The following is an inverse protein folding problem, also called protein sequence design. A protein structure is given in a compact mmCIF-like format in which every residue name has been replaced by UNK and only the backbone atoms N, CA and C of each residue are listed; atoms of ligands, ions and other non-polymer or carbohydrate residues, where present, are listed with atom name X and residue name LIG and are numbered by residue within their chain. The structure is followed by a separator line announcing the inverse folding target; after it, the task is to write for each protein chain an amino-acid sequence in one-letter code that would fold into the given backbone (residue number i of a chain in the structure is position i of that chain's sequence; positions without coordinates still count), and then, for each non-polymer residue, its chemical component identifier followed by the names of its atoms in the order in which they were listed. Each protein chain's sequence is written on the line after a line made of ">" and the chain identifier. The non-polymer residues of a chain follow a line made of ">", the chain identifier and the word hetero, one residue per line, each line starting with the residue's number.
data_IF_487507490404
#
_entry.id   IF_487507490404
#
_cell.length_a   1.000
_cell.length_b   1.000
_cell.length_c   1.000
_cell.angle_alpha   90.00
_cell.angle_beta   90.00
_cell.angle_gamma   90.00
#
_symmetry.space_group_name_H-M   'P 1'
#
loop_
_entity.id
_entity.type
_entity.pdbx_description
1 polymer ?
#
# COMPACT_ATOMS: atom_id res chain seq x y z
N UNK A 1 15.13 50.28 34.97
CA UNK A 1 16.27 49.88 33.95
C UNK A 1 15.41 48.92 32.56
N UNK A 2 15.15 49.88 31.94
CA UNK A 2 15.09 49.01 30.36
C UNK A 2 15.72 48.95 29.76
N UNK A 3 16.02 47.88 29.26
CA UNK A 3 16.80 47.64 27.93
C UNK A 3 16.62 48.30 26.49
N UNK A 4 16.56 48.94 26.36
CA UNK A 4 16.48 49.96 24.63
C UNK A 4 17.50 48.32 23.98
N UNK A 5 16.74 47.52 23.36
CA UNK A 5 16.83 46.41 22.52
C UNK A 5 17.48 47.33 20.96
N UNK A 6 18.65 47.27 20.83
CA UNK A 6 19.81 47.63 19.86
C UNK A 6 18.72 47.56 18.24
N UNK A 7 18.59 48.40 17.47
CA UNK A 7 17.93 48.61 16.20
C UNK A 7 17.99 47.31 16.04
N UNK A 8 19.21 46.73 14.90
CA UNK A 8 19.91 45.78 14.68
C UNK A 8 19.11 44.63 15.07
N UNK A 9 18.93 44.35 16.48
CA UNK A 9 18.39 43.16 17.09
C UNK A 9 16.96 42.94 16.19
N UNK A 10 15.87 44.02 15.80
CA UNK A 10 14.88 44.34 15.92
C UNK A 10 14.67 44.22 14.01
N UNK A 11 15.50 44.33 13.84
CA UNK A 11 15.78 44.05 12.32
C UNK A 11 15.90 42.44 11.91
N UNK A 12 16.85 42.19 12.41
CA UNK A 12 16.61 40.66 12.60
C UNK A 12 15.68 39.61 13.22
N UNK A 13 14.89 40.08 14.16
CA UNK A 13 13.85 39.60 14.36
C UNK A 13 12.53 39.39 13.42
N UNK A 14 12.48 40.62 13.13
CA UNK A 14 11.44 40.99 11.48
C UNK A 14 11.73 40.20 10.39
N UNK A 15 13.29 39.99 10.51
CA UNK A 15 13.52 39.09 8.75
C UNK A 15 13.36 37.85 9.31
N UNK A 16 13.58 36.76 10.46
CA UNK A 16 13.61 35.64 10.89
C UNK A 16 11.92 35.35 11.00
N UNK A 17 11.38 36.33 11.36
CA UNK A 17 9.82 36.66 11.48
C UNK A 17 9.31 36.10 10.02
N UNK A 18 9.55 37.14 9.16
CA UNK A 18 9.08 37.35 7.51
C UNK A 18 9.29 36.44 7.10
N UNK A 19 10.89 35.14 7.33
CA UNK A 19 11.33 34.37 6.60
C UNK A 19 10.00 33.03 7.02
N UNK A 20 10.12 33.39 8.05
CA UNK A 20 9.19 31.96 9.39
C UNK A 20 7.55 32.09 8.32
N UNK A 21 6.86 33.45 8.62
CA UNK A 21 5.81 34.07 8.21
C UNK A 21 5.75 33.15 6.35
N UNK A 22 6.68 33.85 5.83
CA UNK A 22 6.17 33.01 4.17
C UNK A 22 7.33 31.67 4.34
N UNK A 23 7.84 31.07 4.76
CA UNK A 23 7.64 29.25 5.15
C UNK A 23 6.73 28.90 5.25
N UNK A 24 6.00 29.58 6.75
CA UNK A 24 4.18 28.78 7.12
C UNK A 24 3.22 29.01 5.61
N UNK A 25 3.08 30.76 5.34
CA UNK A 25 2.20 30.49 4.27
C UNK A 25 2.44 30.23 3.05
N UNK A 26 3.36 30.11 2.08
CA UNK A 26 3.85 29.63 0.80
C UNK A 26 3.81 27.96 1.05
N UNK A 27 4.45 27.30 2.24
CA UNK A 27 4.20 25.73 2.48
C UNK A 27 3.05 25.25 2.50
N UNK A 28 2.30 26.14 3.42
CA UNK A 28 0.51 25.73 3.55
C UNK A 28 -0.02 25.83 2.12
N UNK A 29 0.23 27.18 1.30
CA UNK A 29 -0.77 27.37 -0.01
C UNK A 29 0.10 26.29 -0.91
N UNK A 30 1.29 26.11 -0.98
CA UNK A 30 1.59 24.98 -2.04
C UNK A 30 0.93 23.66 -1.81
N UNK A 31 1.17 22.95 -0.69
CA UNK A 31 0.05 22.04 -0.05
C UNK A 31 -1.33 21.76 -0.77
N UNK A 32 -1.57 22.97 -0.03
CA UNK A 32 -2.79 22.53 -0.63
C UNK A 32 -3.00 22.62 -2.05
N UNK A 33 -2.69 23.63 -2.61
CA UNK A 33 -2.59 23.07 -4.35
C UNK A 33 -1.90 22.00 -4.56
N UNK A 34 -0.85 21.20 -4.08
CA UNK A 34 -0.76 19.93 -4.75
C UNK A 34 -2.07 19.57 -4.27
N UNK A 35 -2.40 19.13 -3.08
CA UNK A 35 -3.85 18.58 -2.20
C UNK A 35 -4.57 18.50 -3.54
N UNK A 36 -4.99 20.01 -3.58
CA UNK A 36 -6.09 20.57 -5.03
C UNK A 36 -5.69 19.70 -5.96
N UNK A 37 -4.50 19.72 -6.66
CA UNK A 37 -4.24 18.75 -7.88
C UNK A 37 -4.71 17.92 -7.99
N UNK A 38 -4.32 16.87 -6.60
CA UNK A 38 -4.29 15.60 -6.60
C UNK A 38 -5.58 15.21 -6.50
N UNK A 39 -6.18 15.88 -5.57
CA UNK A 39 -8.16 15.62 -5.61
C UNK A 39 -8.76 15.92 -6.69
N UNK A 40 -8.31 16.72 -7.76
CA UNK A 40 -8.97 16.99 -8.53
C UNK A 40 -8.66 15.96 -10.18
N UNK A 41 -7.15 15.32 -9.92
CA UNK A 41 -6.96 14.37 -10.70
C UNK A 41 -8.00 13.07 -10.40
N UNK A 42 -7.99 13.11 -9.02
CA UNK A 42 -8.42 11.52 -8.18
C UNK A 42 -9.69 11.77 -8.85
N UNK A 43 -10.88 13.19 -8.90
CA UNK A 43 -12.13 13.70 -9.28
C UNK A 43 -12.77 13.42 -10.44
N UNK A 44 -11.40 13.81 -11.34
CA UNK A 44 -12.08 13.41 -12.38
C UNK A 44 -11.37 12.67 -13.15
N UNK A 45 -11.56 11.70 -12.97
CA UNK A 45 -11.89 10.49 -13.97
C UNK A 45 -12.83 10.36 -14.54
N UNK A 46 -12.30 10.27 -16.21
CA UNK A 46 -13.35 10.80 -17.65
C UNK A 46 -13.96 9.24 -17.09
N UNK A 47 -15.40 9.64 -17.34
CA UNK A 47 -16.52 8.41 -17.40
C UNK A 47 -16.04 7.86 -18.42
N UNK A 48 -15.13 6.84 -18.32
CA UNK A 48 -14.90 5.85 -19.98
C UNK A 48 -16.43 5.68 -20.54
N UNK A 49 -16.80 6.04 -21.98
CA UNK A 49 -17.81 5.93 -22.87
C UNK A 49 -18.21 4.60 -22.22
N UNK A 50 -20.00 4.31 -21.37
CA UNK A 50 -20.51 3.32 -21.88
C UNK A 50 -21.03 3.22 -22.98
N UNK A 51 -19.92 1.91 -23.55
CA UNK A 51 -20.75 1.76 -24.55
C UNK A 51 -21.61 0.06 -24.33
N UNK A 52 -23.31 1.15 -24.76
CA UNK A 52 -24.13 0.12 -24.24
C UNK A 52 -24.49 -0.65 -25.77
N UNK A 53 -23.83 -1.66 -25.58
CA UNK A 53 -24.62 -2.82 -26.41
C UNK A 53 -25.43 -3.70 -25.74
N UNK A 54 -26.78 -3.91 -25.87
CA UNK A 54 -27.41 -4.40 -24.93
C UNK A 54 -27.62 -5.58 -25.99
N UNK A 55 -27.31 -7.18 -25.23
CA UNK A 55 -27.59 -8.50 -25.35
C UNK A 55 -27.05 -9.14 -24.04
N UNK A 56 -28.23 -9.93 -23.22
CA UNK A 56 -28.51 -9.74 -21.43
C UNK A 56 -27.41 -11.10 -21.35
N UNK A 57 -27.15 -10.98 -20.16
CA UNK A 57 -27.22 -11.64 -18.73
C UNK A 57 -26.21 -11.22 -17.58
N UNK A 58 -26.78 -11.13 -16.58
CA UNK A 58 -25.99 -11.05 -15.26
C UNK A 58 -25.50 -12.45 -14.47
N UNK A 59 -24.09 -13.04 -14.91
CA UNK A 59 -23.18 -13.20 -13.70
C UNK A 59 -21.94 -13.77 -13.62
N UNK A 60 -21.56 -13.75 -13.34
CA UNK A 60 -20.27 -14.36 -12.47
C UNK A 60 -19.12 -14.63 -13.28
N UNK A 61 -17.78 -14.11 -13.75
CA UNK A 61 -16.70 -14.72 -13.83
C UNK A 61 -15.54 -14.03 -14.19
N UNK A 62 -15.10 -13.87 -13.02
CA UNK A 62 -13.42 -13.23 -13.28
C UNK A 62 -12.23 -14.37 -13.91
N UNK A 63 -11.84 -14.34 -14.74
CA UNK A 63 -11.30 -14.94 -15.64
C UNK A 63 -10.12 -15.91 -14.64
N UNK A 64 -9.66 -14.91 -13.76
CA UNK A 64 -8.91 -15.55 -12.57
C UNK A 64 -9.27 -15.76 -11.24
N UNK A 65 -10.62 -15.99 -11.20
CA UNK A 65 -10.95 -16.59 -9.53
C UNK A 65 -11.56 -17.70 -9.94
N UNK A 66 -12.00 -18.47 -11.02
CA UNK A 66 -12.24 -19.75 -11.07
C UNK A 66 -11.41 -21.03 -11.94
N UNK A 67 -10.69 -21.60 -11.10
CA UNK A 67 -9.82 -22.94 -10.98
C UNK A 67 -9.10 -23.27 -9.97
N UNK A 68 -10.24 -23.88 -9.26
CA UNK A 68 -9.46 -25.16 -8.31
C UNK A 68 -9.02 -26.50 -9.68
N UNK A 69 -7.97 -26.68 -9.62
CA UNK A 69 -6.62 -27.92 -9.69
C UNK A 69 -7.67 -28.61 -11.03
N UNK A 70 -6.37 -28.77 -11.60
CA UNK A 70 -6.29 -30.38 -12.10
C UNK A 70 -4.56 -30.48 -12.68
N UNK A 71 -4.26 -31.69 -12.60
CA UNK A 71 -2.22 -31.66 -12.63
C UNK A 71 -2.54 -32.51 -13.88
N UNK A 72 -0.63 -32.04 -14.43
CA UNK A 72 0.20 -32.83 -14.99
C UNK A 72 1.39 -32.82 -15.12
N UNK A 73 2.58 -33.39 -14.41
CA UNK A 73 3.66 -34.12 -14.79
C UNK A 73 4.07 -33.12 -15.17
N UNK A 74 5.86 -33.15 -15.06
CA UNK A 74 6.87 -34.52 -14.75
C UNK A 74 8.04 -34.07 -13.48
N UNK A 75 8.37 -34.74 -12.38
CA UNK A 75 9.71 -34.38 -11.65
C UNK A 75 11.05 -33.86 -11.96
N UNK A 76 11.66 -33.06 -10.81
CA UNK A 76 12.99 -33.31 -10.30
C UNK A 76 13.50 -31.80 -9.64
N UNK A 77 13.40 -31.91 -8.66
CA UNK A 77 14.69 -31.34 -7.62
C UNK A 77 14.67 -30.22 -7.53
N UNK A 78 14.09 -29.22 -6.32
CA UNK A 78 14.79 -28.79 -5.25
C UNK A 78 13.74 -28.18 -3.97
N UNK A 79 13.72 -28.54 -2.57
CA UNK A 79 13.00 -28.51 -1.41
C UNK A 79 12.27 -26.88 -1.56
N UNK A 80 11.76 -26.63 -2.77
CA UNK A 80 11.93 -25.31 -2.95
C UNK A 80 10.62 -24.78 -3.53
N UNK A 81 9.24 -24.93 -3.35
CA UNK A 81 8.29 -23.98 -4.25
C UNK A 81 8.48 -22.91 -5.36
N UNK A 82 8.13 -23.03 -6.17
CA UNK A 82 8.18 -22.04 -7.52
C UNK A 82 7.05 -20.35 -6.61
N UNK A 83 7.57 -19.53 -6.70
CA UNK A 83 7.19 -18.32 -6.12
C UNK A 83 5.89 -17.75 -7.34
N UNK A 84 4.50 -17.30 -6.58
CA UNK A 84 3.25 -17.47 -7.06
C UNK A 84 3.63 -16.49 -8.55
N UNK A 85 3.03 -16.19 -9.86
CA UNK A 85 2.74 -15.40 -10.76
C UNK A 85 2.17 -13.89 -10.12
N UNK A 86 2.91 -12.83 -10.36
CA UNK A 86 2.03 -11.87 -9.12
C UNK A 86 1.19 -11.32 -10.38
N UNK A 87 0.21 -10.53 -9.93
CA UNK A 87 -0.88 -10.19 -10.86
C UNK A 87 -0.33 -9.00 -11.54
N UNK A 88 -0.50 -8.47 -12.70
CA UNK A 88 0.35 -7.09 -13.45
C UNK A 88 -0.60 -6.35 -12.93
N UNK A 89 -0.29 -4.75 -12.31
CA UNK A 89 -0.48 -3.97 -11.82
C UNK A 89 -1.68 -3.24 -12.53
N UNK A 90 -2.41 -3.12 -13.95
CA UNK A 90 -2.75 -2.75 -14.94
C UNK A 90 -4.20 -3.29 -14.82
N UNK A 91 -4.01 -5.06 -14.49
CA UNK A 91 -5.41 -5.75 -14.39
C UNK A 91 -6.15 -5.26 -13.28
N UNK A 92 -5.99 -4.98 -12.27
CA UNK A 92 -6.72 -4.77 -10.89
C UNK A 92 -6.76 -3.30 -10.31
N UNK A 93 -8.20 -3.05 -10.46
CA UNK A 93 -8.37 -1.65 -10.46
C UNK A 93 -8.62 -1.38 -8.55
N UNK A 94 -8.90 -2.23 -8.17
CA UNK A 94 -9.53 -2.39 -6.81
C UNK A 94 -8.79 -3.49 -5.86
N UNK A 95 -8.85 -3.47 -4.29
CA UNK A 95 -8.00 -4.42 -3.28
C UNK A 95 -8.23 -5.35 -3.37
N UNK A 96 -7.94 -6.74 -3.69
CA UNK A 96 -8.61 -7.70 -3.77
C UNK A 96 -9.55 -8.52 -2.63
N UNK A 97 -8.90 -7.97 -1.67
CA UNK A 97 -9.68 -7.86 -0.50
C UNK A 97 -10.76 -7.07 0.34
N UNK A 98 -10.87 -5.92 0.14
CA UNK A 98 -11.28 -4.84 0.90
C UNK A 98 -12.23 -4.51 -0.44
N UNK A 99 -12.43 -4.81 -1.86
CA UNK A 99 -12.82 -3.96 -2.99
C UNK A 99 -12.74 -2.81 -3.32
N UNK A 100 -11.58 -1.90 -2.12
CA UNK A 100 -11.75 -0.36 -1.96
C UNK A 100 -10.87 -0.20 -3.46
N UNK A 101 -11.04 0.68 -4.23
CA UNK A 101 -10.48 1.28 -5.45
C UNK A 101 -9.08 1.61 -5.31
N UNK A 102 -8.58 1.25 -6.13
CA UNK A 102 -6.62 2.13 -5.59
C UNK A 102 -6.76 3.48 -6.41
N UNK A 103 -5.87 4.17 -5.70
CA UNK A 103 -6.23 5.93 -5.92
C UNK A 103 -4.10 6.11 -5.90
N UNK A 104 -4.45 7.18 -5.97
CA UNK A 104 -2.81 7.75 -5.64
C UNK A 104 -2.39 7.69 -4.51
N UNK A 105 -3.20 7.65 -3.74
CA UNK A 105 -3.09 7.76 -1.86
C UNK A 105 -3.39 6.22 -1.53
N UNK A 106 -4.02 5.58 -2.01
CA UNK A 106 -4.60 4.20 -1.74
C UNK A 106 -3.31 3.65 -2.46
N UNK A 107 -2.38 2.96 -2.77
CA UNK A 107 -1.18 2.43 -3.55
C UNK A 107 -1.60 0.82 -3.31
N UNK A 108 -1.15 0.38 -4.81
CA UNK A 108 -1.83 -0.99 -4.64
C UNK A 108 0.03 -2.18 -4.31
N UNK A 109 -0.10 -3.04 -3.67
CA UNK A 109 1.33 -4.12 -2.73
C UNK A 109 0.72 -5.66 -3.27
N UNK A 110 1.67 -6.22 -3.77
CA UNK A 110 1.67 -7.60 -3.86
C UNK A 110 1.84 -8.59 -2.62
N UNK A 111 0.86 -9.48 -2.35
CA UNK A 111 1.17 -10.38 -1.51
C UNK A 111 2.23 -11.61 -1.97
N UNK A 112 3.06 -11.60 -1.17
CA UNK A 112 4.85 -12.41 -1.71
C UNK A 112 4.30 -13.81 -2.02
N UNK A 113 2.93 -14.29 -1.26
CA UNK A 113 3.10 -15.38 -0.85
C UNK A 113 1.63 -16.22 -1.90
N UNK A 114 1.10 -15.29 -2.29
CA UNK A 114 -0.34 -15.32 -3.17
C UNK A 114 -0.43 -14.82 -4.39
N UNK A 115 0.89 -13.62 -4.58
CA UNK A 115 0.33 -13.23 -6.24
C UNK A 115 -0.06 -11.69 -6.23
N UNK A 116 -1.81 -11.54 -5.43
CA UNK A 116 -2.95 -10.90 -5.77
C UNK A 116 -2.00 -9.60 -4.84
N UNK A 117 -2.94 -8.40 -5.88
CA UNK A 117 -2.87 -7.22 -5.57
C UNK A 117 -3.78 -6.84 -4.01
N UNK A 118 -3.19 -5.90 -3.41
CA UNK A 118 -3.95 -5.29 -2.00
C UNK A 118 -3.77 -4.11 -1.77
N UNK A 119 -4.56 -3.33 -0.90
CA UNK A 119 -4.03 -1.97 -0.15
C UNK A 119 -3.47 -1.89 0.91
N UNK A 120 -2.66 -1.46 1.30
CA UNK A 120 -1.96 -1.31 2.90
C UNK A 120 -2.75 -1.65 3.79
N UNK A 121 -3.46 -1.73 4.28
CA UNK A 121 -4.68 -1.96 5.10
C UNK A 121 -4.72 -3.49 5.16
N UNK A 122 -4.58 -4.41 3.60
CA UNK A 122 -5.34 -5.53 3.55
C UNK A 122 -3.91 -6.31 3.80
N UNK A 123 -2.81 -5.92 3.44
CA UNK A 123 -1.27 -6.29 3.54
C UNK A 123 -0.75 -5.98 4.64
N UNK A 124 -0.61 -5.31 5.59
CA UNK A 124 0.27 -4.99 6.99
C UNK A 124 1.25 -5.52 7.61
N UNK A 125 1.22 -6.99 7.23
CA UNK A 125 1.55 -7.67 7.95
C UNK A 125 3.01 -8.57 7.21
N UNK A 126 4.27 -8.63 7.95
CA UNK A 126 5.20 -9.29 7.20
C UNK A 126 5.46 -10.49 7.98
N UNK A 127 6.00 -11.31 7.01
CA UNK A 127 6.51 -13.13 7.27
C UNK A 127 7.70 -13.48 6.24
N UNK A 128 8.63 -14.01 6.96
CA UNK A 128 9.08 -14.95 5.69
C UNK A 128 8.97 -16.41 5.41
N UNK A 129 8.87 -16.30 4.43
CA UNK A 129 8.52 -17.70 2.96
C UNK A 129 9.63 -18.55 2.67
N UNK A 130 9.91 -19.42 3.68
CA UNK A 130 11.30 -20.51 3.36
C UNK A 130 10.69 -21.58 2.46
N UNK A 131 9.82 -21.80 2.49
CA UNK A 131 9.34 -22.28 1.12
C UNK A 131 9.37 -21.97 -0.22
N UNK A 132 9.07 -20.95 -0.64
CA UNK A 132 10.00 -19.90 -1.50
C UNK A 132 11.42 -19.14 -1.48
N UNK A 133 12.40 -19.82 -0.83
CA UNK A 133 13.49 -19.44 -0.27
C UNK A 133 13.88 -18.17 0.25
N UNK A 134 12.47 -17.40 0.51
CA UNK A 134 12.32 -16.02 0.73
C UNK A 134 12.85 -16.43 2.99
N UNK A 135 14.09 -16.46 2.83
CA UNK A 135 14.17 -16.40 4.93
C UNK A 135 14.11 -14.36 5.28
N UNK A 136 13.79 -14.04 4.35
CA UNK A 136 13.49 -12.48 5.35
C UNK A 136 12.30 -12.45 5.30
N UNK A 137 12.09 -11.34 6.08
CA UNK A 137 10.44 -11.57 6.16
C UNK A 137 10.17 -10.52 5.13
N UNK A 138 8.92 -10.91 4.23
CA UNK A 138 8.17 -10.20 3.10
C UNK A 138 7.05 -9.71 3.52
N UNK A 139 6.44 -8.95 2.67
CA UNK A 139 5.44 -8.57 2.88
C UNK A 139 3.69 -9.42 2.56
N UNK A 140 2.83 -9.88 3.36
CA UNK A 140 1.85 -10.99 2.95
C UNK A 140 0.68 -9.93 3.40
N UNK A 141 -0.35 -10.34 2.73
CA UNK A 141 -1.97 -10.66 2.88
C UNK A 141 -2.16 -10.62 4.14
N UNK A 142 -3.32 -10.01 4.76
CA UNK A 142 -4.24 -10.92 6.00
C UNK A 142 -4.65 -12.06 6.16
N UNK A 143 -5.09 -12.55 4.72
CA UNK A 143 -5.43 -14.23 4.85
C UNK A 143 -4.57 -14.56 4.89
N UNK A 144 -3.12 -14.43 3.92
CA UNK A 144 -1.92 -15.43 3.81
C UNK A 144 -1.30 -15.80 5.43
N UNK A 145 -1.40 -14.40 6.09
CA UNK A 145 -0.58 -14.41 7.02
C UNK A 145 -1.54 -15.13 8.00
N UNK A 146 -2.92 -15.59 8.74
CA UNK A 146 -3.56 -16.02 9.35
C UNK A 146 -3.31 -17.90 8.96
N UNK A 147 -3.59 -17.59 7.50
CA UNK A 147 -4.06 -19.36 7.43
C UNK A 147 -2.52 -19.92 6.68
N UNK A 148 -1.62 -19.28 6.67
CA UNK A 148 -0.80 -20.52 6.41
C UNK A 148 1.09 -20.31 6.68
N UNK A 149 0.82 -19.21 7.76
CA UNK A 149 1.76 -18.46 8.54
C UNK A 149 1.91 -19.21 9.91
N UNK A 150 3.10 -19.75 10.37
CA UNK A 150 2.58 -20.38 12.41
C UNK A 150 2.48 -18.40 12.85
N UNK A 151 1.75 -18.94 14.02
CA UNK A 151 1.55 -17.46 14.81
C UNK A 151 2.96 -17.14 15.11
N UNK A 152 3.47 -15.97 14.99
CA UNK A 152 4.92 -15.90 15.78
C UNK A 152 4.26 -16.05 17.42
N UNK A 153 5.90 -17.20 17.92
CA UNK A 153 5.73 -17.25 19.11
C UNK A 153 5.82 -15.97 20.07
N UNK A 154 4.52 -15.81 20.86
CA UNK A 154 4.61 -14.71 21.56
C UNK A 154 5.89 -14.68 22.54
N UNK A 155 6.58 -13.38 22.26
CA UNK A 155 7.79 -12.82 23.26
C UNK A 155 7.97 -13.67 24.62
N UNK A 156 8.48 -14.35 25.15
CA UNK A 156 9.21 -14.99 26.44
C UNK A 156 9.59 -14.08 26.92
N UNK A 157 8.86 -13.27 27.74
CA UNK A 157 9.40 -12.59 29.08
C UNK A 157 10.31 -13.30 29.63
N UNK A 158 11.61 -12.36 29.70
CA UNK A 158 12.53 -13.36 30.69
C UNK A 158 12.63 -12.55 32.11
N UNK A 159 11.50 -12.81 32.54
CA UNK A 159 11.38 -12.35 34.35
C UNK A 159 10.67 -13.62 34.54
N UNK A 160 11.46 -14.27 34.90
CA UNK A 160 11.06 -15.66 35.49
C UNK A 160 12.24 -16.74 36.44
N UNK A 161 12.59 -15.53 37.36
CA UNK A 161 13.92 -16.17 38.51
C UNK A 161 13.17 -16.22 39.69
N UNK A 162 12.70 -17.51 40.29
CA UNK A 162 11.96 -17.42 41.51
C UNK A 162 13.38 -17.65 42.65
#
# INVERSE_FOLDING_TARGET
>A
RGAAARPWALTLLLSRAGVADQLQTNFASDLRSILKTVFHIMTSQPEAPVVTDTTASPLADCALCSSRGEGNGTRRGDGTSRLPEWVPDGTCSQCTACRAPFTVIRRRHHCRNCGKIFCSRCSQHTAPLPHYGLLKPVRVCAHCYTTHLPAKPAPRDPAGLA
#
